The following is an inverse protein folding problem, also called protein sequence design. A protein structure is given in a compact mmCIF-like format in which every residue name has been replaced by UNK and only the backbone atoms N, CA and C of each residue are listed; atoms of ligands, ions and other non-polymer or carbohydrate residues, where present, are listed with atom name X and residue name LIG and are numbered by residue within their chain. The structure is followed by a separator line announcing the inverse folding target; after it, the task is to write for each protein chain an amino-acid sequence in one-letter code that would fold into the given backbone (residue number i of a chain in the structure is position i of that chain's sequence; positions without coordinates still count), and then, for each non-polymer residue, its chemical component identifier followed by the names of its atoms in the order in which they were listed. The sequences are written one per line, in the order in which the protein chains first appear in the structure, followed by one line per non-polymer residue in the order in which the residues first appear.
data_IF_724248386747
#
_entry.id   IF_724248386747
#
_cell.length_a   1.000
_cell.length_b   1.000
_cell.length_c   1.000
_cell.angle_alpha   90.00
_cell.angle_beta   90.00
_cell.angle_gamma   90.00
#
_symmetry.space_group_name_H-M   'P 1'
#
loop_
_entity.id
_entity.type
_entity.pdbx_description
1 polymer ?
#
# COMPACT_ATOMS: atom_id res chain seq x y z
N UNK A 1 20.37 -6.95 6.55
CA UNK A 1 19.06 -7.66 7.40
C UNK A 1 18.19 -8.05 6.35
N UNK A 2 17.32 -9.15 7.13
CA UNK A 2 16.34 -9.70 6.60
C UNK A 2 14.95 -8.23 6.76
N UNK A 3 13.87 -8.16 6.05
CA UNK A 3 12.85 -7.26 6.41
C UNK A 3 12.19 -8.02 7.36
N UNK A 4 11.67 -7.62 7.93
CA UNK A 4 10.63 -7.87 9.08
C UNK A 4 9.39 -7.54 8.73
N UNK A 5 8.64 -8.66 8.45
CA UNK A 5 6.87 -8.33 8.17
C UNK A 5 5.94 -8.69 9.23
N UNK A 6 5.57 -7.65 9.75
CA UNK A 6 4.44 -7.89 10.58
C UNK A 6 3.13 -7.74 10.05
N UNK A 7 2.50 -8.99 11.25
CA UNK A 7 1.04 -8.94 10.43
C UNK A 7 -0.13 -8.11 10.92
N UNK A 8 -0.87 -7.82 9.98
CA UNK A 8 -1.98 -6.75 10.14
C UNK A 8 -2.66 -7.05 11.40
N UNK A 9 -3.78 -6.48 12.05
CA UNK A 9 -4.35 -6.05 13.09
C UNK A 9 -5.38 -6.90 12.22
N UNK A 10 -6.13 -7.79 13.10
CA UNK A 10 -7.73 -8.09 12.92
C UNK A 10 -8.62 -6.88 12.44
N UNK A 11 -9.61 -7.33 11.16
CA UNK A 11 -10.67 -6.20 11.17
C UNK A 11 -11.76 -6.53 11.95
N UNK A 12 -12.28 -5.07 12.39
CA UNK A 12 -13.43 -5.56 13.37
C UNK A 12 -14.54 -6.30 13.34
N UNK A 13 -14.75 -7.24 13.59
CA UNK A 13 -16.08 -8.31 13.38
C UNK A 13 -15.82 -9.16 12.44
N UNK A 14 -14.82 -9.20 11.87
CA UNK A 14 -14.78 -10.30 10.76
C UNK A 14 -13.74 -11.35 10.45
N UNK A 15 -13.69 -11.71 11.80
CA UNK A 15 -12.30 -12.81 11.78
C UNK A 15 -10.84 -12.22 11.98
N UNK A 16 -9.81 -12.91 11.48
CA UNK A 16 -8.53 -12.51 12.15
C UNK A 16 -8.34 -11.59 10.79
N UNK A 17 -8.73 -11.05 9.91
CA UNK A 17 -7.91 -10.41 8.74
C UNK A 17 -9.08 -10.00 7.24
N UNK A 18 -9.15 -8.47 7.53
CA UNK A 18 -10.01 -7.92 6.38
C UNK A 18 -8.87 -8.05 5.17
N UNK A 19 -9.85 -8.63 3.93
CA UNK A 19 -8.75 -8.54 2.74
C UNK A 19 -9.27 -7.95 1.84
N UNK A 20 -8.93 -6.84 1.48
CA UNK A 20 -9.19 -5.49 0.12
C UNK A 20 -8.07 -6.01 -1.04
N UNK A 21 -8.71 -5.63 -2.24
CA UNK A 21 -8.66 -5.34 -3.53
C UNK A 21 -8.33 -3.84 -4.00
N UNK A 22 -7.55 -2.88 -4.36
CA UNK A 22 -7.99 -1.65 -4.62
C UNK A 22 -8.11 -1.08 -6.36
N UNK A 23 -9.44 -1.04 -6.52
CA UNK A 23 -8.96 -0.37 -8.34
C UNK A 23 -9.63 0.83 -7.89
N UNK A 24 -9.79 1.32 -9.65
CA UNK A 24 -10.56 2.67 -9.90
C UNK A 24 -11.80 2.06 -10.53
N UNK A 25 -11.95 0.93 -11.11
CA UNK A 25 -13.20 0.43 -11.57
C UNK A 25 -13.91 -0.43 -11.11
N UNK A 26 -15.36 0.15 -10.87
CA UNK A 26 -16.19 0.05 -10.10
C UNK A 26 -17.13 -1.41 -10.46
N UNK A 27 -16.99 -1.48 -11.59
CA UNK A 27 -17.69 -3.03 -12.25
C UNK A 27 -17.60 -4.47 -12.02
N UNK A 28 -16.43 -4.41 -11.13
CA UNK A 28 -15.69 -5.58 -10.88
C UNK A 28 -16.41 -6.58 -10.12
N UNK A 29 -17.66 -7.43 -10.70
CA UNK A 29 -18.43 -8.29 -9.63
C UNK A 29 -17.52 -9.75 -9.31
N UNK A 30 -16.32 -10.07 -10.25
CA UNK A 30 -15.40 -10.96 -9.92
C UNK A 30 -13.94 -10.87 -10.40
N UNK A 31 -12.82 -11.07 -9.48
CA UNK A 31 -11.51 -11.22 -9.78
C UNK A 31 -11.02 -12.90 -10.26
N UNK A 32 -10.55 -12.63 -11.31
CA UNK A 32 -10.01 -14.16 -11.89
C UNK A 32 -8.55 -13.69 -11.95
N UNK A 33 -8.20 -15.06 -11.46
CA UNK A 33 -6.60 -14.96 -11.30
C UNK A 33 -5.99 -14.22 -12.81
N UNK A 34 -4.86 -13.60 -12.97
CA UNK A 34 -4.02 -13.50 -13.51
C UNK A 34 -2.22 -13.21 -13.44
N UNK A 35 -1.52 -13.32 -14.43
CA UNK A 35 -0.31 -13.25 -14.50
C UNK A 35 0.13 -11.46 -13.97
N UNK A 36 1.11 -11.28 -13.36
CA UNK A 36 1.30 -9.67 -12.82
C UNK A 36 3.17 -9.68 -12.99
N UNK A 37 3.23 -8.72 -14.50
CA UNK A 37 4.42 -9.25 -14.44
C UNK A 37 5.45 -8.30 -13.54
N UNK A 38 6.59 -8.74 -13.20
CA UNK A 38 7.69 -8.20 -12.38
C UNK A 38 7.53 -9.14 -10.73
N UNK A 39 6.89 -9.73 -10.50
CA UNK A 39 6.20 -10.68 -9.18
C UNK A 39 7.38 -11.99 -9.57
N UNK A 40 7.52 -12.81 -8.65
CA UNK A 40 8.35 -13.81 -8.24
C UNK A 40 7.95 -15.11 -8.51
N UNK A 41 5.92 -14.56 -8.32
CA UNK A 41 5.21 -15.86 -8.59
C UNK A 41 4.98 -15.72 -10.13
N UNK A 42 5.07 -16.51 -10.82
CA UNK A 42 4.85 -16.71 -12.18
C UNK A 42 3.63 -17.87 -12.63
N UNK A 43 2.73 -17.46 -11.62
CA UNK A 43 1.57 -18.38 -11.44
C UNK A 43 -0.33 -17.12 -12.10
N UNK A 44 -1.01 -17.69 -12.10
CA UNK A 44 -2.22 -16.58 -12.74
C UNK A 44 -2.74 -16.48 -11.19
N UNK A 45 -3.08 -15.47 -10.12
CA UNK A 45 -3.27 -15.41 -9.32
C UNK A 45 -3.87 -14.22 -8.93
N UNK A 46 -5.00 -14.03 -7.99
CA UNK A 46 -5.92 -12.82 -7.68
C UNK A 46 -4.90 -12.69 -6.38
N UNK A 47 -4.75 -10.78 -6.17
CA UNK A 47 -4.02 -10.31 -5.29
C UNK A 47 -4.95 -9.71 -4.20
N UNK A 48 -4.56 -9.29 -3.12
CA UNK A 48 -5.25 -8.89 -2.07
C UNK A 48 -3.92 -8.04 -0.99
N UNK A 49 -4.62 -7.47 -0.31
CA UNK A 49 -3.40 -6.65 1.33
C UNK A 49 -4.66 -6.99 2.15
N UNK A 50 -4.40 -7.20 3.10
CA UNK A 50 -5.13 -6.82 4.92
C UNK A 50 -5.18 -5.18 4.93
N UNK A 51 -5.98 -4.42 5.96
CA UNK A 51 -6.40 -4.05 6.27
C UNK A 51 -5.16 -2.95 7.13
N UNK A 52 -4.61 -3.12 7.54
CA UNK A 52 -2.48 -2.64 7.99
C UNK A 52 -1.84 -2.12 6.39
N UNK A 53 -2.33 -3.06 5.48
CA UNK A 53 -1.18 -2.88 4.53
C UNK A 53 -2.62 -1.90 2.97
N UNK A 54 -3.17 -1.61 3.19
CA UNK A 54 -4.70 -1.73 2.85
C UNK A 54 -3.98 0.00 2.21
N UNK A 55 -3.33 0.75 3.32
CA UNK A 55 -3.41 2.60 2.69
C UNK A 55 -1.99 2.56 1.89
N UNK A 56 -1.18 1.49 1.65
CA UNK A 56 -0.27 1.57 0.56
C UNK A 56 -0.87 1.96 -1.02
N UNK A 57 -2.00 1.57 -1.13
CA UNK A 57 -3.45 1.73 -2.26
C UNK A 57 -4.16 3.22 -2.03
N UNK A 58 -3.95 3.95 -1.43
CA UNK A 58 -5.10 5.24 -1.36
C UNK A 58 -4.36 6.14 -2.05
N UNK A 59 -4.31 5.44 -3.37
CA UNK A 59 -3.28 6.25 -4.20
C UNK A 59 -4.12 6.43 -5.63
N UNK A 60 -4.31 7.36 -6.82
CA UNK A 60 -4.39 7.06 -7.99
C UNK A 60 -3.28 5.65 -8.49
N UNK A 61 -4.29 5.02 -9.44
CA UNK A 61 -3.63 3.65 -9.92
C UNK A 61 -2.14 4.12 -10.34
N UNK A 62 -1.91 5.05 -11.34
CA UNK A 62 -0.71 5.61 -11.73
C UNK A 62 0.77 6.31 -10.69
N UNK A 63 -0.35 6.89 -10.02
CA UNK A 63 0.50 7.83 -9.01
C UNK A 63 2.14 6.98 -8.27
N UNK A 64 2.93 7.49 -8.13
CA UNK A 64 4.07 7.24 -7.74
C UNK A 64 4.34 7.67 -6.58
N UNK A 65 4.77 6.64 -5.65
CA UNK A 65 4.70 6.80 -4.06
C UNK A 65 6.07 5.99 -3.34
N UNK A 66 6.50 6.60 -2.35
CA UNK A 66 7.41 5.92 -1.90
C UNK A 66 6.18 5.89 -0.22
N UNK A 67 6.93 5.14 0.36
CA UNK A 67 5.71 4.65 2.11
C UNK A 67 6.79 4.03 2.96
N UNK A 68 6.94 4.32 3.66
CA UNK A 68 7.57 3.66 4.94
C UNK A 68 7.51 4.19 6.16
N UNK A 69 7.59 3.25 7.04
CA UNK A 69 7.01 3.43 8.83
C UNK A 69 8.19 1.92 9.17
N UNK A 70 8.67 2.35 11.04
CA UNK A 70 9.51 1.87 11.28
C UNK A 70 8.36 -0.10 11.47
N UNK A 71 9.42 -1.24 11.71
CA UNK A 71 9.14 -2.02 12.11
C UNK A 71 10.18 -2.36 13.53
N UNK A 72 9.94 -3.68 14.32
CA UNK A 72 10.55 -4.13 15.38
C UNK A 72 12.04 -4.05 15.40
N UNK A 73 12.64 -4.19 13.77
CA UNK A 73 14.23 -4.11 13.47
C UNK A 73 14.81 -2.81 12.96
N UNK A 74 13.77 -1.57 13.08
CA UNK A 74 14.12 -0.64 12.62
C UNK A 74 15.38 0.40 13.62
N UNK A 75 16.24 0.97 13.07
CA UNK A 75 17.04 1.56 14.41
C UNK A 75 16.77 2.85 14.81
N UNK A 76 17.25 3.75 15.72
CA UNK A 76 16.49 4.82 16.52
C UNK A 76 17.46 5.85 15.62
N UNK A 77 18.24 5.30 14.51
CA UNK A 77 19.05 6.28 14.03
C UNK A 77 17.84 6.41 12.61
N UNK A 78 17.27 5.44 12.13
CA UNK A 78 16.64 5.42 11.09
C UNK A 78 15.21 5.81 11.69
N UNK A 79 14.78 6.27 12.42
CA UNK A 79 13.73 5.91 13.43
C UNK A 79 13.88 7.83 13.30
N UNK A 80 14.58 8.48 13.65
CA UNK A 80 14.95 9.58 14.01
C UNK A 80 15.57 10.56 12.88
N UNK A 81 15.69 10.08 11.77
CA UNK A 81 16.46 10.46 10.35
C UNK A 81 15.09 10.20 9.63
N UNK A 82 14.33 9.73 9.42
CA UNK A 82 13.18 9.63 8.86
C UNK A 82 11.64 9.57 9.35
N UNK A 83 11.48 9.37 10.64
CA UNK A 83 10.35 9.82 11.06
C UNK A 83 10.38 10.40 12.63
N UNK A 84 11.08 11.32 12.32
CA UNK A 84 11.34 12.58 13.71
C UNK A 84 11.09 11.81 15.00
N UNK A 85 11.84 11.11 15.21
CA UNK A 85 11.90 10.43 16.55
C UNK A 85 10.83 9.78 16.88
N UNK A 86 9.63 9.10 16.57
CA UNK A 86 8.56 8.80 16.48
C UNK A 86 8.26 7.30 15.83
N UNK A 87 8.54 6.53 16.42
CA UNK A 87 8.14 4.85 15.60
C UNK A 87 6.56 4.43 15.56
N UNK A 88 5.78 4.86 15.81
CA UNK A 88 4.01 5.28 15.65
C UNK A 88 4.14 5.91 14.04
N UNK A 89 4.79 6.41 13.88
CA UNK A 89 4.64 7.11 12.29
C UNK A 89 4.64 6.49 11.50
N UNK A 90 3.36 6.85 10.29
CA UNK A 90 3.59 6.06 8.95
C UNK A 90 3.53 7.14 8.02
N UNK A 91 4.85 7.17 7.35
CA UNK A 91 4.96 8.49 6.18
C UNK A 91 4.48 7.85 4.52
N UNK A 92 3.63 8.63 4.08
CA UNK A 92 3.37 8.16 2.54
C UNK A 92 3.88 9.34 1.86
N UNK A 93 4.93 9.27 0.69
CA UNK A 93 5.71 10.55 0.03
C UNK A 93 4.92 10.53 -1.73
N UNK A 94 4.16 11.51 -2.09
CA UNK A 94 3.92 11.48 -3.32
C UNK A 94 4.73 12.49 -4.21
N UNK A 95 4.60 13.33 -5.31
CA UNK A 95 5.27 13.79 -5.76
C UNK A 95 3.89 15.03 -5.86
N UNK A 96 4.68 16.71 -5.56
CA UNK A 96 3.26 17.69 -5.28
C UNK A 96 2.26 17.26 -6.53
N UNK A 97 2.29 17.17 -8.11
CA UNK A 97 1.34 17.39 -8.56
C UNK A 97 0.85 16.07 -8.79
N UNK A 98 0.65 15.29 -7.90
CA UNK A 98 -0.23 14.03 -7.31
C UNK A 98 -1.17 14.31 -6.50
N UNK A 99 -0.71 15.27 -5.48
CA UNK A 99 -1.70 16.17 -4.64
C UNK A 99 -3.45 16.21 -5.05
N UNK A 100 -3.28 16.89 -6.11
CA UNK A 100 -4.97 17.21 -6.45
C UNK A 100 -5.47 15.79 -7.54
N UNK A 101 -4.95 15.00 -8.08
CA UNK A 101 -5.07 13.45 -8.45
C UNK A 101 -5.99 12.68 -7.35
N UNK A 102 -5.38 12.95 -6.01
CA UNK A 102 -5.52 12.15 -4.94
C UNK A 102 -6.51 12.83 -4.24
N UNK A 103 -7.03 13.87 -4.63
CA UNK A 103 -8.43 14.43 -4.51
C UNK A 103 -9.83 14.26 -4.99
N UNK A 104 -9.10 13.88 -6.30
CA UNK A 104 -10.39 13.92 -7.40
C UNK A 104 -10.10 12.46 -7.97
N UNK A 105 -9.50 11.95 -7.82
CA UNK A 105 -9.52 10.48 -8.26
C UNK A 105 -10.53 9.77 -7.81
N UNK A 106 -11.75 8.72 -7.99
CA UNK A 106 -12.69 8.00 -7.66
C UNK A 106 -11.41 6.84 -7.29
N UNK A 107 -11.28 6.17 -5.97
CA UNK A 107 -10.30 4.92 -5.72
C UNK A 107 -11.80 3.83 -4.77
N UNK A 108 -11.60 2.63 -5.03
CA UNK A 108 -12.52 1.88 -4.70
C UNK A 108 -12.00 0.82 -3.95
N UNK A 109 -12.13 0.27 -2.47
CA UNK A 109 -12.00 -1.21 -1.90
C UNK A 109 -12.97 -1.92 -1.84
N UNK A 110 -12.58 -3.20 -2.47
CA UNK A 110 -13.25 -4.48 -2.67
C UNK A 110 -12.65 -5.53 -1.87
N UNK A 111 -13.46 -5.55 -0.62
CA UNK A 111 -13.75 -6.68 0.25
C UNK A 111 -13.46 -7.55 -0.12
N UNK A 112 -12.92 -8.90 0.09
CA UNK A 112 -12.34 -9.80 -0.54
C UNK A 112 -12.52 -11.07 0.68
N UNK A 113 -13.30 -12.55 0.59
CA UNK A 113 -13.55 -13.51 1.39
C UNK A 113 -12.36 -13.77 1.86
N UNK A 114 -11.61 -13.89 3.52
CA UNK A 114 -10.47 -14.19 3.33
C UNK A 114 -10.19 -15.98 3.16
N UNK A 115 -11.11 -16.77 3.32
CA UNK A 115 -11.00 -17.91 3.55
C UNK A 115 -10.14 -18.71 1.75
N UNK A 116 -10.62 -17.90 0.99
CA UNK A 116 -9.77 -17.95 -0.27
C UNK A 116 -8.59 -17.72 -0.59
N UNK A 117 -7.54 -17.02 0.27
CA UNK A 117 -6.25 -16.84 0.37
C UNK A 117 -5.57 -17.24 1.16
N UNK A 118 -4.50 -17.08 0.70
CA UNK A 118 -3.01 -17.75 1.81
C UNK A 118 -2.54 -16.73 1.67
N UNK A 119 -1.91 -16.14 3.07
CA UNK A 119 -0.54 -15.07 3.22
C UNK A 119 0.48 -15.24 2.21
N UNK A 120 0.84 -14.61 1.62
CA UNK A 120 2.56 -14.50 0.68
C UNK A 120 2.99 -13.22 1.23
N UNK A 121 4.07 -13.35 1.86
CA UNK A 121 4.71 -11.96 1.95
C UNK A 121 3.37 -10.91 2.94
N UNK A 122 4.07 -9.67 2.33
CA UNK A 122 3.04 -9.00 2.67
C UNK A 122 1.37 -9.07 1.97
N UNK A 123 0.94 -9.75 0.84
CA UNK A 123 0.31 -10.07 0.18
C UNK A 123 -0.81 -11.06 0.65
N UNK A 124 -1.76 -11.20 -0.18
CA UNK A 124 -2.75 -12.36 0.38
C UNK A 124 -2.84 -12.93 -1.18
N UNK A 125 -2.41 -14.17 -1.60
CA UNK A 125 -2.95 -14.81 -2.69
C UNK A 125 -4.10 -15.42 -3.14
N UNK A 126 -4.69 -15.78 -4.01
CA UNK A 126 -5.60 -16.67 -4.39
C UNK A 126 -5.60 -17.29 -5.84
N UNK A 127 -5.10 -18.70 -6.04
CA UNK A 127 -5.35 -19.46 -7.01
C UNK A 127 -6.50 -19.39 -7.74
N UNK A 128 -7.63 -19.51 -6.97
CA UNK A 128 -8.98 -19.50 -7.56
C UNK A 128 -10.10 -17.62 -7.78
N UNK A 129 -11.03 -18.05 -8.40
CA UNK A 129 -11.92 -16.47 -9.17
C UNK A 129 -12.35 -16.36 -7.57
N UNK A 130 -12.35 -14.91 -7.06
CA UNK A 130 -13.09 -14.44 -5.85
C UNK A 130 -13.63 -13.41 -6.58
N UNK A 131 -14.98 -13.84 -6.02
CA UNK A 131 -15.94 -12.55 -5.97
C UNK A 131 -16.00 -11.82 -4.76
N UNK A 132 -16.32 -10.67 -4.70
CA UNK A 132 -16.18 -9.29 -3.76
C UNK A 132 -17.55 -9.25 -2.57
N UNK A 133 -17.30 -9.51 -1.38
CA UNK A 133 -18.20 -9.19 -0.33
C UNK A 133 -18.83 -7.69 -0.63
N UNK A 134 -17.77 -6.78 -0.90
CA UNK A 134 -18.58 -5.19 -0.08
C UNK A 134 -17.38 -4.63 -1.25
N UNK A 135 -17.71 -3.63 -1.41
CA UNK A 135 -17.37 -2.34 -2.33
C UNK A 135 -17.47 -0.88 -1.45
N UNK A 136 -16.56 -0.29 -1.46
CA UNK A 136 -16.31 0.55 -0.12
C UNK A 136 -15.46 1.46 -0.91
N UNK A 137 -16.06 3.02 -1.43
CA UNK A 137 -15.06 4.25 -2.10
C UNK A 137 -14.90 4.43 -1.20
N UNK A 138 -13.29 4.80 -1.70
CA UNK A 138 -12.44 5.74 -0.35
C UNK A 138 -12.63 7.42 -0.36
N UNK A 139 -13.00 7.88 -1.21
CA UNK A 139 -13.48 9.49 -0.71
C UNK A 139 -12.11 10.12 -1.50
N UNK A 140 -12.24 11.27 -0.95
CA UNK A 140 -10.40 11.99 -0.55
C UNK A 140 -9.64 11.32 0.32
N UNK A 141 -8.79 10.67 -0.85
CA UNK A 141 -7.52 10.59 -0.27
C UNK A 141 -6.65 10.90 0.63
N UNK A 142 -6.27 11.97 0.39
CA UNK A 142 -5.75 13.51 1.45
C UNK A 142 -6.52 13.76 2.53
N UNK A 143 -7.40 13.42 2.33
CA UNK A 143 -8.66 13.44 3.96
C UNK A 143 -8.30 11.93 4.33
N UNK A 144 -8.39 11.33 3.50
CA UNK A 144 -8.24 9.85 4.21
C UNK A 144 -6.95 9.60 4.82
N UNK A 145 -5.55 10.03 4.67
CA UNK A 145 -4.87 9.87 5.18
C UNK A 145 -4.70 10.31 6.46
N UNK A 146 -4.96 11.63 6.52
CA UNK A 146 -5.24 12.53 7.96
C UNK A 146 -6.13 11.69 8.94
N UNK A 147 -7.47 11.45 8.33
CA UNK A 147 -8.30 10.55 9.26
C UNK A 147 -7.42 9.55 10.03
N UNK A 148 -6.68 8.54 9.12
CA UNK A 148 -5.80 7.33 9.85
C UNK A 148 -4.80 7.51 10.13
N UNK A 149 -4.46 9.04 10.17
CA UNK A 149 -3.00 9.35 11.40
C UNK A 149 -1.61 8.91 10.51
N UNK A 150 -2.11 8.94 9.06
CA UNK A 150 -0.95 8.66 8.35
C UNK A 150 -0.40 10.01 7.56
N UNK A 151 0.85 10.65 8.07
CA UNK A 151 1.53 11.43 7.13
C UNK A 151 1.33 11.37 5.58
N UNK A 152 0.79 12.28 4.88
CA UNK A 152 0.61 12.19 3.71
C UNK A 152 2.13 13.79 3.16
N UNK A 153 3.06 13.11 3.02
CA UNK A 153 4.55 14.31 2.59
C UNK A 153 4.53 14.59 0.68
N UNK A 154 4.93 15.54 0.83
CA UNK A 154 4.87 15.66 -0.99
C UNK A 154 6.23 16.00 -1.39
N UNK A 155 7.46 15.17 -2.29
CA UNK A 155 8.96 15.60 -2.15
C UNK A 155 9.02 15.74 -3.95
N UNK A 156 9.88 16.58 -4.33
CA UNK A 156 10.11 17.07 -5.85
C UNK A 156 10.93 15.77 -6.09
N UNK A 157 11.82 15.23 -5.51
CA UNK A 157 12.77 14.28 -5.74
C UNK A 157 12.53 13.11 -5.53
N UNK A 158 11.20 12.27 -5.48
CA UNK A 158 10.53 11.46 -5.21
C UNK A 158 11.82 10.01 -5.37
N UNK A 159 12.66 10.01 -6.55
CA UNK A 159 13.98 9.05 -6.82
C UNK A 159 14.62 8.97 -5.34
N UNK A 160 15.77 9.85 -5.59
CA UNK A 160 16.66 10.15 -4.41
C UNK A 160 16.11 9.78 -2.98
N UNK A 161 14.72 10.48 -2.58
CA UNK A 161 13.72 9.92 -1.37
C UNK A 161 14.15 8.44 -1.05
N UNK A 162 13.71 7.57 -2.30
CA UNK A 162 13.86 6.20 -2.42
C UNK A 162 14.46 5.30 -2.42
N UNK A 163 16.07 5.90 -2.49
CA UNK A 163 16.98 5.45 -2.50
C UNK A 163 17.47 5.68 -1.22
N UNK A 164 17.40 6.51 -0.47
CA UNK A 164 17.72 7.09 1.06
C UNK A 164 16.86 5.92 1.72
N UNK A 165 15.54 5.29 1.53
CA UNK A 165 14.60 4.95 2.15
C UNK A 165 15.28 3.43 2.05
N UNK A 166 15.18 2.42 0.80
CA UNK A 166 15.31 1.29 0.94
C UNK A 166 17.14 0.93 1.01
N UNK A 167 17.65 1.98 1.55
CA UNK A 167 19.12 2.05 2.19
C UNK A 167 18.95 1.57 3.74
N UNK A 168 18.01 2.04 4.41
CA UNK A 168 17.41 2.26 5.73
C UNK A 168 16.81 1.04 6.29
N UNK A 169 16.75 0.41 7.32
CA UNK A 169 15.82 -1.13 8.17
C UNK A 169 14.79 -0.70 8.29
N UNK A 170 13.92 0.27 7.74
CA UNK A 170 12.68 0.84 8.09
C UNK A 170 11.79 -0.23 7.12
N UNK A 171 10.53 -0.48 7.31
CA UNK A 171 10.20 -1.79 6.69
C UNK A 171 9.19 -0.27 5.66
N UNK A 172 8.99 -0.80 3.85
CA UNK A 172 8.76 0.50 3.19
C UNK A 172 8.19 -0.12 1.75
N UNK A 173 7.44 0.54 1.20
CA UNK A 173 6.79 -0.45 0.33
C UNK A 173 6.79 1.55 -1.20
N UNK A 174 7.68 0.90 -2.43
CA UNK A 174 7.73 2.07 -3.80
C UNK A 174 6.72 1.48 -4.63
N UNK A 175 5.76 1.99 -5.05
CA UNK A 175 4.69 1.44 -5.72
C UNK A 175 4.80 2.61 -7.26
N UNK A 176 4.87 2.37 -8.87
CA UNK A 176 4.80 2.94 -9.51
C UNK A 176 6.03 4.28 -9.70
N UNK A 177 7.25 3.90 -8.96
CA UNK A 177 8.52 4.74 -9.16
C UNK A 177 9.09 5.30 -10.13
N UNK A 178 8.56 4.32 -11.44
CA UNK A 178 9.01 4.57 -12.73
C UNK A 178 8.21 5.84 -13.18
N UNK A 179 7.30 5.95 -13.04
CA UNK A 179 6.54 7.13 -13.18
C UNK A 179 6.45 8.77 -12.59
N UNK A 180 7.88 8.05 -11.35
CA UNK A 180 8.61 9.65 -11.01
C UNK A 180 8.96 10.38 -11.70
N UNK A 181 8.62 11.35 -11.63
CA UNK A 181 9.57 13.10 -12.56
C UNK A 181 11.19 12.86 -12.13
N UNK A 182 11.91 12.31 -13.52
CA UNK A 182 13.52 12.21 -13.35
C UNK A 182 13.93 13.82 -12.47
N UNK A 183 14.47 13.85 -11.54
CA UNK A 183 15.34 15.47 -11.26
C UNK A 183 16.34 15.36 -12.45
N UNK A 184 15.94 16.94 -12.98
CA UNK A 184 17.08 16.86 -13.57
C UNK A 184 18.20 17.75 -13.76
#
# INVERSE_FOLDING_TARGET
MPRVIEPAPPYRGEGPHALWHVSEDAAIARFEPHHRPGHSLDEPLVWAVDTRHLPLYWFPREGPRATFWANSGTTDQDVETFLAGDRTRRVHVVEPAWLEPMRATRVLAYRLPEPKFERWDRFWISRSAVEPLELVELGDLVDRHAKADIELAADDDLTALWQRVIASTLDFSGIRLRNATMAA
#
